data_IF_234891613458
#
_entry.id   IF_234891613458
#
_cell.length_a   1.000
_cell.length_b   1.000
_cell.length_c   1.000
_cell.angle_alpha   90.00
_cell.angle_beta   90.00
_cell.angle_gamma   90.00
#
_symmetry.space_group_name_H-M   'P 1'
#
loop_
_entity.id
_entity.type
_entity.pdbx_description
1 polymer ?
#
# COMPACT_ATOMS: atom_id res chain seq x y z
N UNK A 1 -26.45 -22.58 18.27
CA UNK A 1 -25.79 -23.06 19.87
C UNK A 1 -26.85 -24.07 19.32
N UNK A 2 -26.46 -25.46 19.48
CA UNK A 2 -27.97 -26.64 19.58
C UNK A 2 -28.55 -26.16 20.84
N UNK A 3 -29.96 -26.50 20.37
CA UNK A 3 -30.69 -27.28 21.80
C UNK A 3 -30.29 -28.92 21.70
N UNK A 4 -29.91 -29.08 22.12
CA UNK A 4 -29.24 -30.12 22.99
C UNK A 4 -30.55 -29.91 23.76
N UNK A 5 -31.30 -31.31 23.40
CA UNK A 5 -31.36 -32.69 24.81
C UNK A 5 -31.71 -32.31 25.91
N UNK A 6 -33.10 -31.78 26.31
CA UNK A 6 -33.82 -33.04 27.22
C UNK A 6 -35.11 -33.57 27.22
N UNK A 7 -35.15 -34.14 25.98
CA UNK A 7 -36.11 -35.34 26.10
C UNK A 7 -35.83 -36.18 26.90
N UNK A 8 -36.58 -35.89 28.07
CA UNK A 8 -36.34 -37.11 29.33
C UNK A 8 -36.75 -38.45 28.97
N UNK A 9 -35.87 -39.43 29.20
CA UNK A 9 -35.48 -40.58 27.91
C UNK A 9 -37.40 -41.23 28.68
N UNK A 10 -38.16 -41.96 28.02
CA UNK A 10 -39.39 -42.78 27.88
C UNK A 10 -38.65 -43.87 28.25
N UNK A 11 -37.64 -44.35 28.94
CA UNK A 11 -37.03 -46.14 30.11
C UNK A 11 -38.12 -45.86 30.65
N UNK A 12 -38.85 -47.33 30.91
CA UNK A 12 -39.27 -47.82 32.15
C UNK A 12 -38.32 -48.02 33.32
N UNK A 13 -38.25 -46.96 34.23
CA UNK A 13 -37.52 -46.89 35.10
C UNK A 13 -38.37 -47.27 36.42
N UNK A 14 -38.43 -48.01 37.15
CA UNK A 14 -39.53 -48.56 38.31
C UNK A 14 -39.49 -47.62 39.59
N UNK A 15 -40.76 -47.43 39.62
CA UNK A 15 -41.06 -46.57 41.01
C UNK A 15 -40.29 -46.76 42.53
N UNK A 16 -39.45 -45.98 42.15
CA UNK A 16 -38.60 -45.58 43.80
C UNK A 16 -37.65 -44.90 43.68
N UNK A 17 -37.63 -44.19 43.03
CA UNK A 17 -36.59 -42.64 43.27
C UNK A 17 -37.83 -41.77 43.87
N UNK A 18 -37.51 -41.28 45.06
CA UNK A 18 -38.65 -40.43 45.76
C UNK A 18 -38.25 -39.39 45.11
N UNK A 19 -38.96 -38.67 43.77
CA UNK A 19 -39.34 -37.34 43.07
C UNK A 19 -39.58 -36.18 44.25
N UNK A 20 -38.11 -35.91 43.46
CA UNK A 20 -38.42 -34.61 45.24
C UNK A 20 -38.81 -33.29 44.28
N UNK A 21 -39.80 -33.11 44.63
CA UNK A 21 -41.18 -32.03 43.98
C UNK A 21 -40.55 -30.49 44.66
N UNK A 22 -40.24 -30.86 45.57
CA UNK A 22 -39.58 -28.88 45.51
C UNK A 22 -38.61 -28.61 44.84
N UNK A 23 -37.68 -29.84 44.83
CA UNK A 23 -36.20 -29.12 43.48
C UNK A 23 -36.85 -29.23 42.50
N UNK A 24 -37.99 -29.74 41.78
CA UNK A 24 -38.95 -29.44 41.03
C UNK A 24 -39.20 -28.29 40.29
N UNK A 25 -39.88 -27.97 41.57
CA UNK A 25 -40.98 -26.64 41.76
C UNK A 25 -39.72 -25.50 41.83
N UNK A 26 -38.26 -25.53 42.23
CA UNK A 26 -37.46 -24.25 42.12
C UNK A 26 -37.13 -24.24 40.83
N UNK A 27 -36.40 -25.29 40.10
CA UNK A 27 -36.01 -25.40 38.60
C UNK A 27 -37.42 -24.87 37.60
N UNK A 28 -38.40 -25.40 37.91
CA UNK A 28 -39.16 -24.69 37.09
C UNK A 28 -39.44 -23.31 37.56
N UNK A 29 -39.08 -22.54 38.79
CA UNK A 29 -39.40 -21.46 39.09
C UNK A 29 -38.10 -20.39 38.49
N UNK A 30 -37.06 -21.00 38.37
CA UNK A 30 -35.56 -20.76 37.96
C UNK A 30 -36.08 -20.78 36.41
N UNK A 31 -36.68 -21.63 35.60
CA UNK A 31 -36.22 -21.77 33.86
C UNK A 31 -38.16 -20.56 33.36
N UNK A 32 -38.90 -20.33 34.47
CA UNK A 32 -39.48 -19.47 34.10
C UNK A 32 -38.94 -17.83 34.60
N UNK A 33 -38.34 -17.52 35.62
CA UNK A 33 -37.55 -16.43 35.54
C UNK A 33 -36.67 -15.61 34.54
N UNK A 34 -35.83 -17.16 33.98
CA UNK A 34 -35.13 -16.86 33.22
C UNK A 34 -35.81 -16.27 31.57
N UNK A 35 -36.80 -17.14 31.44
CA UNK A 35 -37.83 -16.78 30.12
C UNK A 35 -38.16 -15.69 30.06
N UNK A 36 -38.82 -15.16 31.51
CA UNK A 36 -39.68 -13.46 31.29
C UNK A 36 -38.33 -12.87 31.24
N UNK A 37 -37.06 -12.80 32.14
CA UNK A 37 -36.03 -11.61 31.51
C UNK A 37 -35.43 -11.75 29.90
N UNK A 38 -35.39 -12.93 29.32
CA UNK A 38 -35.25 -13.18 27.98
C UNK A 38 -36.87 -12.39 27.34
N UNK A 39 -37.83 -12.29 27.72
CA UNK A 39 -38.98 -11.80 27.03
C UNK A 39 -38.55 -10.58 27.33
N UNK A 40 -38.63 -9.99 28.40
CA UNK A 40 -38.24 -8.30 28.48
C UNK A 40 -37.59 -7.64 27.34
N UNK A 41 -36.28 -8.46 27.05
CA UNK A 41 -34.91 -8.33 26.43
C UNK A 41 -35.60 -7.72 24.99
N UNK A 42 -36.25 -9.02 24.52
CA UNK A 42 -36.62 -9.27 23.30
C UNK A 42 -38.00 -8.27 23.34
N UNK A 43 -38.61 -7.61 23.95
CA UNK A 43 -39.84 -6.50 23.82
C UNK A 43 -38.88 -5.01 24.10
N UNK A 44 -38.10 -4.77 24.40
CA UNK A 44 -36.68 -3.64 24.54
C UNK A 44 -36.65 -3.36 23.17
N UNK A 45 -35.84 -4.48 22.48
CA UNK A 45 -35.12 -4.62 21.53
C UNK A 45 -36.16 -4.52 20.31
N UNK A 46 -37.64 -5.23 20.28
CA UNK A 46 -38.37 -5.20 19.11
C UNK A 46 -38.85 -3.38 19.48
N UNK A 47 -39.21 -2.42 20.64
CA UNK A 47 -39.71 -1.26 20.31
C UNK A 47 -37.90 -0.45 19.93
N UNK A 48 -37.12 -1.14 20.01
CA UNK A 48 -35.91 -0.41 19.43
C UNK A 48 -35.74 -0.44 17.88
N UNK A 49 -36.18 -1.39 17.13
CA UNK A 49 -36.33 -1.79 15.70
C UNK A 49 -38.10 -1.26 14.96
N UNK A 50 -38.58 -1.10 16.14
CA UNK A 50 -39.95 -0.91 15.42
C UNK A 50 -39.96 1.11 15.81
N UNK A 51 -38.75 0.90 16.34
CA UNK A 51 -38.89 2.84 16.36
C UNK A 51 -38.60 3.11 14.98
N UNK A 52 -39.22 4.06 14.42
CA UNK A 52 -39.52 4.64 13.13
C UNK A 52 -38.56 5.26 12.88
N UNK A 53 -37.67 6.12 13.68
CA UNK A 53 -36.39 6.67 13.48
C UNK A 53 -35.22 6.44 13.08
N UNK A 54 -35.08 5.10 14.28
CA UNK A 54 -34.21 4.12 14.19
C UNK A 54 -34.40 3.26 12.86
N UNK A 55 -35.18 3.00 12.50
CA UNK A 55 -35.43 2.19 11.36
C UNK A 55 -35.45 2.83 9.85
N UNK A 56 -35.16 4.45 9.81
CA UNK A 56 -35.14 5.56 9.27
C UNK A 56 -33.77 5.82 9.05
N UNK A 57 -32.95 5.68 10.09
CA UNK A 57 -31.41 6.08 10.12
C UNK A 57 -30.79 4.92 9.26
N UNK A 58 -31.22 3.69 9.62
CA UNK A 58 -30.43 2.58 9.29
C UNK A 58 -30.93 2.38 7.68
N UNK A 59 -32.56 2.22 7.44
CA UNK A 59 -32.61 2.56 5.82
C UNK A 59 -31.82 3.45 5.46
N UNK A 60 -31.81 4.73 5.52
CA UNK A 60 -30.90 5.92 4.90
C UNK A 60 -29.71 6.20 4.96
N UNK A 61 -29.03 4.54 5.56
CA UNK A 61 -27.61 4.29 5.81
C UNK A 61 -27.42 3.62 4.55
N UNK A 62 -28.17 2.82 4.24
CA UNK A 62 -27.86 1.58 3.47
C UNK A 62 -28.53 2.30 1.89
N UNK A 63 -29.30 2.98 1.87
CA UNK A 63 -29.65 4.00 0.85
C UNK A 63 -28.48 4.94 0.23
N UNK A 64 -27.72 5.52 1.00
CA UNK A 64 -26.98 6.41 0.63
C UNK A 64 -25.40 5.41 1.05
N UNK A 65 -25.20 4.56 1.40
CA UNK A 65 -24.17 3.46 0.80
C UNK A 65 -24.21 2.79 -0.38
N UNK A 66 -25.73 2.44 -1.15
CA UNK A 66 -26.25 1.41 -2.31
C UNK A 66 -25.80 2.47 -3.04
N UNK A 67 -26.57 4.11 -2.76
CA UNK A 67 -26.40 5.27 -3.64
C UNK A 67 -24.83 5.77 -4.42
N UNK A 68 -23.78 5.64 -3.31
CA UNK A 68 -22.57 5.94 -3.17
C UNK A 68 -21.85 4.57 -4.23
N UNK A 69 -22.17 3.35 -3.77
CA UNK A 69 -21.87 2.16 -4.79
C UNK A 69 -22.03 2.63 -6.16
N UNK A 70 -23.65 2.75 -6.68
CA UNK A 70 -24.15 2.71 -7.73
C UNK A 70 -23.24 4.01 -8.30
N UNK A 71 -22.72 5.48 -7.60
CA UNK A 71 -22.83 6.11 -8.31
C UNK A 71 -20.62 6.43 -8.27
N UNK A 72 -20.37 5.17 -7.84
CA UNK A 72 -18.60 5.09 -7.40
C UNK A 72 -18.04 6.11 -6.75
N UNK A 73 -19.25 6.22 -5.78
CA UNK A 73 -18.51 7.55 -4.84
C UNK A 73 -17.75 6.37 -3.79
N UNK A 74 -17.91 5.15 -3.79
CA UNK A 74 -17.23 4.35 -2.46
C UNK A 74 -16.20 3.71 -3.30
N UNK A 75 -15.83 4.32 -4.44
CA UNK A 75 -14.17 3.94 -5.31
C UNK A 75 -13.17 3.80 -4.77
N UNK A 76 -13.05 3.10 -3.46
CA UNK A 76 -11.76 2.69 -2.21
C UNK A 76 -10.67 2.51 -3.21
N UNK A 77 -9.71 3.16 -2.53
CA UNK A 77 -8.44 3.52 -2.85
C UNK A 77 -7.80 2.05 -3.59
N UNK A 78 -8.46 0.74 -3.12
CA UNK A 78 -7.95 -0.36 -3.71
C UNK A 78 -9.06 -0.86 -5.08
N UNK A 79 -10.63 -0.16 -5.84
CA UNK A 79 -10.96 -0.55 -6.36
C UNK A 79 -10.53 0.04 -7.64
N UNK A 80 -9.96 1.54 -7.56
CA UNK A 80 -9.16 2.51 -7.99
C UNK A 80 -7.96 2.33 -8.77
N UNK A 81 -7.28 1.34 -7.57
CA UNK A 81 -5.63 0.80 -8.07
C UNK A 81 -5.92 -0.58 -8.65
N UNK A 82 -7.02 -1.44 -8.43
CA UNK A 82 -7.17 -2.68 -9.21
C UNK A 82 -7.41 -1.92 -10.67
N UNK A 83 -8.38 -1.12 -11.00
CA UNK A 83 -9.20 -0.79 -12.24
C UNK A 83 -7.76 0.00 -13.01
N UNK A 84 -6.77 0.59 -12.42
CA UNK A 84 -5.25 1.39 -13.25
C UNK A 84 -4.73 -0.63 -13.58
N UNK A 85 -4.57 -1.26 -12.88
CA UNK A 85 -3.87 -2.00 -13.21
C UNK A 85 -4.52 -2.96 -13.81
N UNK A 86 -5.84 -3.04 -13.93
CA UNK A 86 -6.43 -4.07 -15.23
C UNK A 86 -6.02 -3.24 -16.71
N UNK A 87 -6.36 -2.09 -16.70
CA UNK A 87 -5.93 -1.43 -17.70
C UNK A 87 -4.27 -1.41 -18.05
N UNK A 88 -3.16 -1.80 -16.95
CA UNK A 88 -2.01 -1.29 -17.35
C UNK A 88 -1.55 -2.96 -16.58
N UNK A 89 -1.44 -3.84 -17.44
CA UNK A 89 -1.63 -5.42 -16.78
C UNK A 89 0.47 -5.62 -16.66
N UNK A 90 1.01 -5.35 -17.65
CA UNK A 90 2.57 -5.43 -18.01
C UNK A 90 3.23 -4.72 -17.29
N UNK A 91 3.32 -3.65 -16.01
CA UNK A 91 3.77 -3.07 -15.16
C UNK A 91 4.69 -1.74 -15.88
N UNK A 92 5.75 -2.34 -15.04
CA UNK A 92 7.27 -0.99 -15.98
C UNK A 92 7.88 -1.60 -16.41
N UNK A 93 7.82 -1.22 -18.17
CA UNK A 93 8.60 -1.67 -18.78
C UNK A 93 9.82 -0.70 -19.57
N UNK A 94 9.98 -1.28 -20.63
CA UNK A 94 11.58 -0.75 -21.10
C UNK A 94 10.93 0.60 -22.06
N UNK A 95 9.78 -0.24 -22.93
CA UNK A 95 9.00 1.55 -23.41
C UNK A 95 8.60 2.58 -22.51
N UNK A 96 7.90 1.94 -21.39
CA UNK A 96 7.73 2.79 -20.46
C UNK A 96 8.43 3.77 -20.32
N UNK A 97 10.09 3.76 -19.66
CA UNK A 97 11.23 4.20 -19.13
C UNK A 97 11.49 4.87 -20.64
N UNK A 98 11.26 4.73 -21.86
CA UNK A 98 11.53 5.01 -22.92
C UNK A 98 11.23 6.51 -23.71
N UNK A 99 9.83 6.06 -23.10
CA UNK A 99 8.70 7.18 -23.25
C UNK A 99 8.72 8.57 -22.65
N UNK A 100 9.44 8.36 -20.82
CA UNK A 100 9.55 9.20 -19.87
C UNK A 100 10.98 9.95 -20.58
N UNK A 101 11.96 9.15 -21.31
CA UNK A 101 13.15 10.02 -21.87
C UNK A 101 13.32 10.66 -23.38
N UNK A 102 12.35 10.61 -24.14
CA UNK A 102 11.63 10.82 -25.21
C UNK A 102 10.91 12.00 -25.37
N UNK A 103 10.13 12.22 -23.54
CA UNK A 103 9.40 13.49 -23.40
C UNK A 103 10.18 14.96 -23.64
N UNK A 104 9.29 15.85 -24.05
CA UNK A 104 10.05 16.72 -24.58
C UNK A 104 10.95 17.81 -23.22
N UNK A 105 10.43 17.99 -22.44
CA UNK A 105 10.83 18.35 -21.03
C UNK A 105 11.94 17.77 -20.23
N UNK A 106 12.65 16.39 -21.01
CA UNK A 106 13.51 15.33 -20.27
C UNK A 106 14.43 15.61 -21.32
N UNK A 107 14.19 15.89 -22.74
CA UNK A 107 15.33 16.21 -23.67
C UNK A 107 15.99 17.62 -23.58
N UNK A 108 14.47 19.01 -23.42
CA UNK A 108 15.15 19.78 -23.04
C UNK A 108 16.22 20.37 -22.31
N UNK A 109 16.01 19.64 -20.95
CA UNK A 109 16.80 19.39 -19.59
C UNK A 109 18.39 19.12 -19.92
N UNK A 110 18.09 18.10 -20.15
CA UNK A 110 19.65 17.00 -20.51
C UNK A 110 19.93 18.35 -21.56
N UNK A 111 19.27 18.73 -23.05
CA UNK A 111 20.00 19.69 -23.95
C UNK A 111 20.90 20.69 -23.14
N UNK A 112 19.96 21.57 -22.16
CA UNK A 112 19.98 22.76 -21.14
C UNK A 112 21.31 22.55 -20.10
N UNK A 113 21.43 21.27 -19.74
CA UNK A 113 22.37 20.48 -18.93
C UNK A 113 23.67 20.20 -19.72
N UNK A 114 23.74 19.85 -20.83
CA UNK A 114 25.15 19.57 -22.02
C UNK A 114 25.82 21.64 -22.62
N UNK A 115 24.63 22.11 -22.48
CA UNK A 115 25.22 23.51 -22.85
C UNK A 115 25.86 23.91 -21.37
N UNK A 116 25.24 23.79 -20.26
CA UNK A 116 25.98 24.31 -18.82
C UNK A 116 27.59 23.71 -19.06
N UNK A 117 27.19 22.25 -19.43
CA UNK A 117 28.68 21.93 -18.90
C UNK A 117 29.88 22.33 -19.98
N UNK A 118 29.69 22.46 -21.22
CA UNK A 118 30.19 22.97 -22.60
C UNK A 118 30.85 24.34 -21.71
N UNK A 119 30.16 25.18 -21.05
CA UNK A 119 30.38 26.16 -20.57
C UNK A 119 31.49 26.20 -19.18
N UNK A 120 31.76 25.17 -18.85
CA UNK A 120 32.73 24.79 -17.29
C UNK A 120 31.56 25.23 -16.70
N UNK A 121 30.26 25.11 -16.34
CA UNK A 121 29.34 25.85 -15.18
C UNK A 121 28.62 24.47 -15.13
N UNK A 122 28.61 23.56 -15.20
CA UNK A 122 27.57 21.70 -14.71
C UNK A 122 28.27 21.48 -13.48
N UNK A 123 27.73 21.59 -12.31
CA UNK A 123 27.82 21.67 -10.64
C UNK A 123 27.01 20.14 -10.34
N UNK A 124 27.86 19.27 -10.14
CA UNK A 124 26.98 17.99 -10.35
C UNK A 124 26.18 18.14 -8.50
N UNK A 125 24.98 17.67 -8.89
CA UNK A 125 24.16 18.26 -7.92
C UNK A 125 23.81 17.30 -6.49
N UNK A 126 24.90 16.55 -6.47
CA UNK A 126 25.04 15.33 -5.69
C UNK A 126 26.11 15.31 -4.43
N UNK A 127 27.53 15.94 -5.48
CA UNK A 127 28.97 16.30 -4.82
C UNK A 127 28.57 17.46 -4.45
N UNK A 128 28.13 18.33 -5.05
CA UNK A 128 28.94 19.58 -5.52
C UNK A 128 29.79 20.08 -6.03
N UNK A 129 30.65 19.47 -6.47
CA UNK A 129 31.99 19.76 -7.22
C UNK A 129 31.52 20.02 -9.11
N UNK A 130 32.43 20.46 -9.26
CA UNK A 130 32.06 21.22 -10.95
C UNK A 130 32.77 20.00 -11.89
N UNK A 131 31.26 19.63 -12.80
CA UNK A 131 32.19 18.45 -13.73
C UNK A 131 33.14 19.07 -15.13
N UNK A 132 33.61 18.61 -15.26
CA UNK A 132 34.78 18.94 -16.04
C UNK A 132 33.93 19.09 -17.55
N UNK A 133 34.58 20.03 -18.76
CA UNK A 133 33.94 19.95 -19.87
C UNK A 133 34.26 18.72 -20.96
N UNK A 134 35.49 17.84 -20.30
CA UNK A 134 35.97 16.69 -20.62
C UNK A 134 35.33 15.62 -20.11
N UNK A 135 34.80 15.52 -18.64
CA UNK A 135 34.17 14.33 -18.06
C UNK A 135 32.59 14.16 -18.75
N UNK A 136 31.93 13.00 -18.41
CA UNK A 136 30.87 12.40 -19.07
C UNK A 136 29.88 13.26 -17.78
N UNK A 137 28.72 13.98 -18.12
CA UNK A 137 27.64 14.12 -16.80
C UNK A 137 26.56 13.41 -17.80
N UNK A 138 25.41 13.40 -16.65
CA UNK A 138 23.98 12.28 -17.02
C UNK A 138 23.06 13.26 -16.30
N UNK A 139 22.08 13.59 -16.97
CA UNK A 139 20.69 13.58 -16.12
C UNK A 139 20.03 12.61 -15.40
N UNK A 140 19.72 12.95 -14.57
CA UNK A 140 19.62 11.78 -13.30
C UNK A 140 17.77 11.74 -13.04
N UNK A 141 17.53 10.84 -12.71
CA UNK A 141 16.27 10.70 -12.23
C UNK A 141 16.17 10.89 -10.99
N UNK A 142 16.03 11.73 -9.76
CA UNK A 142 16.56 11.96 -7.98
C UNK A 142 15.32 11.01 -7.73
N UNK A 143 14.23 11.04 -7.89
CA UNK A 143 13.53 9.36 -7.45
C UNK A 143 13.32 8.84 -8.72
N UNK A 144 13.94 7.38 -8.69
CA UNK A 144 13.81 6.49 -9.81
C UNK A 144 12.39 6.46 -10.68
N UNK A 145 12.23 6.74 -11.81
CA UNK A 145 11.33 6.29 -12.81
C UNK A 145 10.36 5.20 -13.13
N UNK A 146 11.07 3.96 -12.31
CA UNK A 146 10.13 2.77 -12.04
C UNK A 146 9.11 3.06 -10.43
N UNK A 147 10.07 3.70 -9.45
CA UNK A 147 9.77 3.53 -7.85
C UNK A 147 8.29 5.31 -8.41
N UNK A 148 8.63 6.16 -9.11
CA UNK A 148 6.84 7.05 -9.43
C UNK A 148 6.06 6.16 -10.31
N UNK A 149 6.09 5.76 -11.55
CA UNK A 149 5.71 4.33 -12.20
C UNK A 149 4.59 3.30 -10.84
N UNK A 150 5.40 3.06 -10.19
CA UNK A 150 4.66 1.86 -8.96
C UNK A 150 4.01 2.80 -7.70
N UNK A 151 3.90 4.20 -7.69
CA UNK A 151 3.83 4.66 -6.95
C UNK A 151 2.33 4.93 -6.51
N UNK A 152 1.09 4.02 -5.76
CA UNK A 152 0.34 3.79 -5.58
C UNK A 152 -1.03 5.30 -5.79
N UNK A 153 -0.43 6.26 -5.25
CA UNK A 153 -1.29 7.32 -5.41
C UNK A 153 -1.45 8.26 -6.47
N UNK A 154 -0.24 8.02 -7.33
CA UNK A 154 -0.12 8.22 -8.63
C UNK A 154 -0.95 7.68 -9.38
N UNK A 155 -1.04 5.97 -9.53
CA UNK A 155 -1.93 5.18 -10.45
C UNK A 155 -3.32 5.92 -9.82
N UNK A 156 -3.67 5.90 -8.32
CA UNK A 156 -5.47 6.17 -8.28
C UNK A 156 -5.67 7.50 -8.79
N UNK A 157 -4.85 8.43 -9.05
CA UNK A 157 -4.93 9.64 -9.50
C UNK A 157 -5.07 9.88 -11.42
N UNK A 158 -4.54 8.55 -11.59
CA UNK A 158 -4.44 8.25 -13.46
C UNK A 158 -3.24 9.75 -14.15
N UNK A 159 -1.97 9.76 -13.12
CA UNK A 159 -1.12 10.64 -13.54
C UNK A 159 -0.18 10.61 -14.55
N UNK A 160 0.30 10.32 -15.51
CA UNK A 160 1.17 9.75 -16.54
C UNK A 160 2.59 9.55 -16.13
N UNK A 161 3.02 9.06 -15.65
CA UNK A 161 4.78 8.67 -15.11
C UNK A 161 5.29 9.85 -15.61
N UNK A 162 5.56 10.67 -17.04
CA UNK A 162 6.37 11.52 -17.56
C UNK A 162 6.03 12.52 -16.75
N UNK A 163 5.09 12.51 -16.93
CA UNK A 163 4.47 14.15 -15.56
C UNK A 163 4.91 14.04 -14.38
N UNK A 164 5.25 13.59 -13.48
CA UNK A 164 5.90 13.43 -12.66
C UNK A 164 7.74 13.15 -12.65
N UNK A 165 8.12 12.07 -13.50
CA UNK A 165 9.30 11.91 -13.67
C UNK A 165 9.93 13.00 -14.01
N UNK A 166 9.64 14.01 -15.63
CA UNK A 166 10.22 14.99 -15.89
C UNK A 166 10.07 16.16 -15.47
N UNK A 167 9.49 16.55 -14.05
CA UNK A 167 9.32 17.82 -13.15
C UNK A 167 11.26 18.08 -12.95
N UNK A 168 11.79 19.36 -13.09
CA UNK A 168 12.74 20.32 -13.27
C UNK A 168 13.42 19.79 -11.66
N UNK A 169 12.68 19.19 -10.37
CA UNK A 169 13.16 18.79 -9.01
C UNK A 169 13.74 17.71 -9.24
N UNK A 170 12.70 16.54 -10.03
CA UNK A 170 12.90 15.28 -10.08
C UNK A 170 14.00 15.12 -11.20
N UNK A 171 15.36 15.99 -11.73
CA UNK A 171 16.08 15.91 -12.83
C UNK A 171 17.74 17.05 -12.52
N UNK A 172 18.38 16.27 -11.86
CA UNK A 172 19.56 16.05 -11.75
C UNK A 172 20.88 16.14 -12.40
N UNK A 173 21.58 16.91 -12.98
CA UNK A 173 22.94 16.95 -13.43
C UNK A 173 23.89 16.08 -12.63
N UNK A 174 24.40 15.01 -13.09
CA UNK A 174 25.34 14.22 -12.20
C UNK A 174 26.57 13.56 -13.30
N UNK A 175 27.99 13.36 -12.57
CA UNK A 175 29.09 12.69 -13.07
C UNK A 175 28.50 11.20 -13.64
N UNK A 176 28.68 10.38 -14.65
CA UNK A 176 28.76 9.13 -15.28
C UNK A 176 28.64 8.50 -14.12
N UNK A 177 30.11 8.20 -13.55
CA UNK A 177 30.61 7.20 -12.59
C UNK A 177 29.10 7.14 -11.56
N UNK A 178 29.12 8.05 -11.08
CA UNK A 178 28.55 8.25 -9.79
C UNK A 178 26.97 7.89 -9.96
N UNK A 179 26.64 8.42 -11.57
CA UNK A 179 24.90 7.86 -12.20
C UNK A 179 25.25 6.38 -12.26
N UNK A 180 25.92 5.61 -12.88
CA UNK A 180 26.02 4.28 -13.09
C UNK A 180 26.28 3.41 -12.24
N UNK A 181 27.30 4.19 -11.21
CA UNK A 181 27.05 3.71 -9.46
C UNK A 181 25.68 3.20 -8.49
N UNK A 182 24.63 4.50 -8.31
CA UNK A 182 23.58 4.88 -8.14
C UNK A 182 22.78 3.53 -8.80
N UNK A 183 22.78 3.54 -10.09
CA UNK A 183 21.81 2.41 -11.01
C UNK A 183 20.34 2.74 -10.65
N UNK A 184 19.46 2.05 -10.31
CA UNK A 184 18.00 1.74 -10.36
C UNK A 184 18.10 1.98 -8.93
N UNK A 185 18.62 2.20 -7.61
CA UNK A 185 18.42 2.43 -6.46
C UNK A 185 17.95 4.22 -6.24
N UNK A 186 17.44 4.32 -4.46
CA UNK A 186 17.07 5.54 -4.64
C UNK A 186 18.29 5.91 -3.95
N UNK A 187 18.65 7.52 -3.71
CA UNK A 187 19.57 8.17 -3.08
C UNK A 187 19.99 7.89 -1.86
N UNK A 188 18.93 7.38 -1.14
CA UNK A 188 18.68 6.79 0.21
C UNK A 188 19.00 4.99 0.41
N UNK A 189 18.98 4.33 -0.62
CA UNK A 189 19.35 3.19 -0.43
C UNK A 189 20.38 3.09 -1.05
N UNK A 190 21.29 4.09 -1.71
CA UNK A 190 22.90 4.11 -2.21
C UNK A 190 23.38 4.74 -0.96
N UNK A 191 23.30 5.42 -0.35
CA UNK A 191 23.67 5.94 0.97
C UNK A 191 24.14 4.95 2.13
N UNK A 192 22.86 4.41 2.23
CA UNK A 192 22.91 3.12 3.25
C UNK A 192 24.03 2.35 2.75
N UNK A 193 24.28 1.88 1.49
CA UNK A 193 25.64 0.53 1.72
C UNK A 193 26.33 1.35 0.97
N UNK A 194 26.88 2.86 1.65
CA UNK A 194 28.10 3.52 1.29
C UNK A 194 29.79 2.02 2.25
N UNK A 195 29.49 2.10 3.14
CA UNK A 195 30.63 1.39 3.55
C UNK A 195 31.15 0.39 3.36
N UNK A 196 30.28 -0.29 3.06
CA UNK A 196 30.12 -1.84 2.23
C UNK A 196 30.40 -1.24 0.88
N UNK A 197 30.29 -0.90 0.31
CA UNK A 197 30.80 -0.38 -1.12
C UNK A 197 32.26 -0.22 -1.24
N UNK A 198 32.41 0.69 -0.02
CA UNK A 198 34.11 1.44 0.42
C UNK A 198 34.85 -0.11 0.38
N UNK A 199 34.35 -1.07 1.65
CA UNK A 199 35.28 -1.49 1.97
C UNK A 199 35.86 -2.73 0.47
N UNK A 200 34.32 -3.38 -0.17
CA UNK A 200 34.49 -4.39 -1.13
C UNK A 200 35.77 -3.34 -2.40
N UNK A 201 35.78 -2.38 -2.50
CA UNK A 201 36.72 -1.18 -3.75
C UNK A 201 37.89 -1.37 -3.24
N UNK A 202 38.17 -1.36 -2.17
CA UNK A 202 39.48 -1.17 -1.49
C UNK A 202 40.22 -2.29 -1.39
N UNK A 203 39.14 -3.94 -1.21
CA UNK A 203 39.84 -4.96 -1.20
C UNK A 203 40.39 -5.31 -2.66
N UNK A 204 39.13 -4.79 -3.64
CA UNK A 204 39.43 -5.19 -5.24
C UNK A 204 40.66 -4.21 -5.53
N UNK A 205 41.06 -3.54 -5.26
CA UNK A 205 42.32 -2.55 -5.58
C UNK A 205 43.43 -3.31 -4.42
N UNK A 206 43.14 -3.99 -3.92
CA UNK A 206 44.49 -4.49 -3.13
C UNK A 206 44.56 -6.07 -4.43
N UNK A 207 43.63 -6.67 -4.27
CA UNK A 207 43.93 -7.56 -5.08
C UNK A 207 44.29 -7.23 -6.29
N UNK A 208 43.99 -6.35 -6.86
CA UNK A 208 44.39 -6.35 -8.30
C UNK A 208 45.98 -5.55 -7.95
N UNK A 209 46.60 -5.08 -7.13
CA UNK A 209 47.77 -4.78 -7.26
C UNK A 209 48.63 -6.10 -6.59
N UNK A 210 48.62 -6.78 -5.64
CA UNK A 210 48.70 -8.23 -5.66
C UNK A 210 48.93 -9.17 -6.98
N UNK A 211 47.82 -9.09 -7.88
CA UNK A 211 48.48 -9.67 -9.42
C UNK A 211 48.76 -8.90 -9.99
N UNK A 212 49.50 -7.67 -10.20
CA UNK A 212 50.56 -7.03 -10.71
C UNK A 212 51.89 -7.16 -10.15
N UNK A 213 52.50 -7.67 -9.09
CA UNK A 213 53.20 -7.54 -8.69
C UNK A 213 54.02 -8.98 -8.88
N UNK A 214 52.83 -10.14 -8.95
CA UNK A 214 53.42 -11.52 -9.63
C UNK A 214 53.87 -11.28 -10.59
#
# INVERSE_FOLDING_TARGET
>A
MENELLVLNTEEVNESENLNYDELEELLEQQFTMEFSNLEKLELECKEISSPDKLGDIILDEIWSQFANQIGLDMTSDTLLKQYNDKHPNGYTKEEGSKIMKDKRYTDANNAMKERQKNGNLKDEYTGKTIKINEKANLDHVIPRKQIFENPWRKIADIETSDLANKSENLAGTNESLNKSKGAKSNSEYIKNREAREKNLKEQVERANKKLIR
#
